data_IF_760228319429
#
_entry.id   IF_760228319429
#
_cell.length_a   1.000
_cell.length_b   1.000
_cell.length_c   1.000
_cell.angle_alpha   90.00
_cell.angle_beta   90.00
_cell.angle_gamma   90.00
#
_symmetry.space_group_name_H-M   'P 1'
#
loop_
_entity.id
_entity.type
_entity.pdbx_description
1 polymer ?
#
# COMPACT_ATOMS: atom_id res chain seq x y z
N UNK A 1 29.30 3.90 41.93
CA UNK A 1 28.31 3.48 41.18
C UNK A 1 28.33 2.23 40.71
N UNK A 2 27.68 1.44 41.39
CA UNK A 2 27.55 -0.05 41.46
C UNK A 2 27.10 -0.40 40.10
N UNK A 3 28.08 -1.22 39.34
CA UNK A 3 27.98 -1.41 37.96
C UNK A 3 27.78 -3.08 38.24
N UNK A 4 26.60 -3.46 38.73
CA UNK A 4 25.75 -4.48 38.36
C UNK A 4 25.40 -5.06 37.41
N UNK A 5 24.66 -4.29 37.20
CA UNK A 5 23.66 -4.22 35.73
C UNK A 5 24.24 -3.76 34.58
N UNK A 6 24.72 -4.62 33.65
CA UNK A 6 25.54 -4.42 32.19
C UNK A 6 25.07 -4.87 30.80
N UNK A 7 24.09 -4.20 30.56
CA UNK A 7 23.43 -4.59 29.64
C UNK A 7 24.07 -5.45 28.40
N UNK A 8 25.49 -4.86 28.06
CA UNK A 8 26.54 -5.09 27.23
C UNK A 8 26.78 -6.40 27.25
N UNK A 9 26.51 -7.44 28.17
CA UNK A 9 27.08 -8.65 28.77
C UNK A 9 25.71 -9.58 27.61
N UNK A 10 24.50 -8.94 27.26
CA UNK A 10 23.77 -9.59 25.92
C UNK A 10 24.26 -8.89 24.67
N UNK A 11 24.77 -8.39 24.37
CA UNK A 11 25.78 -8.16 22.87
C UNK A 11 26.55 -9.27 21.79
N UNK A 12 26.49 -10.42 22.78
CA UNK A 12 27.60 -11.28 22.42
C UNK A 12 26.70 -11.86 21.09
N UNK A 13 27.17 -12.60 20.02
CA UNK A 13 26.54 -12.92 18.76
C UNK A 13 26.05 -14.19 19.10
N UNK A 14 26.10 -14.92 19.93
CA UNK A 14 25.25 -16.25 20.86
C UNK A 14 24.50 -15.69 21.58
N UNK A 15 24.12 -14.94 22.26
CA UNK A 15 23.12 -14.65 23.03
C UNK A 15 22.43 -13.42 22.01
N UNK A 16 22.63 -12.69 21.06
CA UNK A 16 21.66 -11.85 20.49
C UNK A 16 20.71 -12.60 20.08
N UNK A 17 20.69 -13.38 18.96
CA UNK A 17 19.35 -14.16 18.45
C UNK A 17 18.47 -14.55 19.39
N UNK A 18 18.97 -15.15 20.79
CA UNK A 18 17.98 -15.57 21.95
C UNK A 18 17.60 -14.59 22.76
N UNK A 19 17.76 -13.37 22.77
CA UNK A 19 17.20 -12.44 23.44
C UNK A 19 16.56 -10.94 22.25
N UNK A 20 16.33 -11.77 21.10
CA UNK A 20 15.59 -10.71 20.13
C UNK A 20 14.20 -11.11 20.29
N UNK A 21 13.60 -9.57 20.83
CA UNK A 21 12.03 -9.09 20.81
C UNK A 21 11.77 -9.54 19.76
N UNK A 22 12.29 -9.02 18.39
CA UNK A 22 11.24 -8.71 17.15
C UNK A 22 12.15 -9.94 15.93
N UNK A 23 11.14 -10.39 15.65
CA UNK A 23 11.55 -10.92 14.00
C UNK A 23 10.75 -10.91 12.94
N UNK A 24 11.81 -10.78 11.70
CA UNK A 24 10.72 -10.87 10.71
C UNK A 24 10.49 -12.27 9.95
N UNK A 25 9.64 -12.42 9.57
CA UNK A 25 9.06 -13.41 8.91
C UNK A 25 8.42 -13.03 7.41
N UNK A 26 8.65 -14.44 6.36
CA UNK A 26 7.59 -14.14 5.00
C UNK A 26 6.64 -13.75 4.94
N UNK A 27 5.79 -14.15 5.96
CA UNK A 27 3.96 -14.29 6.76
C UNK A 27 4.09 -12.35 7.00
N UNK A 28 4.82 -11.85 7.32
CA UNK A 28 4.69 -10.35 7.06
C UNK A 28 5.15 -9.80 6.55
N UNK A 29 5.35 -10.29 4.92
CA UNK A 29 5.50 -9.45 3.73
C UNK A 29 4.53 -9.52 3.10
N UNK A 30 4.07 -8.22 2.38
CA UNK A 30 2.61 -7.99 1.26
C UNK A 30 4.24 -7.30 0.07
N UNK A 31 3.86 -8.23 -1.09
CA UNK A 31 4.88 -7.61 -2.51
C UNK A 31 3.82 -6.94 -2.75
N UNK A 32 3.87 -5.63 -3.67
CA UNK A 32 2.97 -4.92 -4.82
C UNK A 32 3.38 -5.26 -5.76
N UNK A 33 2.52 -5.70 -6.82
CA UNK A 33 2.24 -6.03 -8.64
C UNK A 33 1.65 -4.64 -9.10
N UNK A 34 2.25 -4.36 -10.00
CA UNK A 34 1.58 -3.14 -10.98
C UNK A 34 1.20 -4.18 -12.32
N UNK A 35 0.14 -4.06 -12.65
CA UNK A 35 -0.20 -4.81 -13.76
C UNK A 35 -0.54 -3.58 -15.01
N UNK A 36 -0.45 -3.83 -15.68
CA UNK A 36 -0.51 -2.59 -17.12
C UNK A 36 -1.16 -3.43 -18.17
N UNK A 37 -2.35 -2.80 -18.90
CA UNK A 37 -3.12 -3.03 -19.97
C UNK A 37 -2.99 -2.41 -21.30
N UNK A 38 -1.63 -1.71 -20.87
CA UNK A 38 -1.32 -0.91 -21.48
C UNK A 38 0.01 -1.53 -22.52
N UNK A 39 0.89 -2.47 -22.52
CA UNK A 39 1.54 -3.47 -22.85
C UNK A 39 2.16 -4.65 -22.72
N UNK A 40 2.26 -5.57 -23.71
CA UNK A 40 2.18 -6.51 -23.96
C UNK A 40 3.64 -7.21 -23.76
N UNK A 41 4.63 -6.28 -23.34
CA UNK A 41 5.65 -6.81 -22.46
C UNK A 41 6.37 -6.20 -20.90
N UNK A 42 6.82 -6.79 -19.81
CA UNK A 42 7.19 -6.50 -18.98
C UNK A 42 8.06 -5.38 -18.88
N UNK A 43 7.89 -4.05 -18.25
CA UNK A 43 8.39 -2.73 -18.49
C UNK A 43 9.12 -2.02 -16.98
N UNK A 44 10.68 -2.28 -16.81
CA UNK A 44 11.40 -2.09 -15.99
C UNK A 44 11.08 -0.70 -15.43
N UNK A 45 11.26 -0.44 -14.15
CA UNK A 45 10.86 0.82 -13.16
C UNK A 45 11.64 1.59 -13.29
N UNK A 46 12.08 2.72 -14.07
CA UNK A 46 13.25 3.33 -14.19
C UNK A 46 13.96 3.87 -12.39
N UNK A 47 12.90 4.69 -11.89
CA UNK A 47 12.74 4.95 -10.66
C UNK A 47 12.56 4.01 -9.27
N UNK A 48 12.69 3.03 -9.80
CA UNK A 48 12.32 1.05 -8.81
C UNK A 48 13.20 0.27 -9.01
N UNK A 49 14.69 0.24 -9.04
CA UNK A 49 15.46 -0.87 -9.56
C UNK A 49 14.59 -2.16 -9.45
N UNK A 50 14.86 -3.18 -10.23
CA UNK A 50 14.08 -4.52 -10.18
C UNK A 50 12.66 -4.52 -10.00
N UNK A 51 11.69 -2.97 -9.80
CA UNK A 51 10.63 -3.25 -9.74
C UNK A 51 10.01 -3.34 -11.30
N UNK A 52 8.74 -3.63 -11.86
CA UNK A 52 7.90 -3.69 -13.47
C UNK A 52 7.17 -3.36 -13.11
N UNK A 53 6.34 -3.14 -14.49
CA UNK A 53 5.26 -3.16 -15.02
C UNK A 53 4.60 -4.51 -15.39
N UNK A 54 4.07 -5.59 -15.52
CA UNK A 54 3.76 -6.62 -15.79
C UNK A 54 2.39 -6.46 -17.06
N UNK A 55 2.58 -6.87 -17.95
CA UNK A 55 0.76 -7.06 -18.65
C UNK A 55 0.07 -8.10 -18.18
N UNK A 56 -1.35 -8.01 -18.37
CA UNK A 56 -2.22 -8.67 -17.86
C UNK A 56 -1.96 -10.77 -17.78
N UNK A 57 -1.75 -11.02 -18.75
CA UNK A 57 -1.20 -12.19 -19.34
C UNK A 57 -0.14 -12.38 -18.84
N UNK A 58 0.79 -11.72 -17.90
CA UNK A 58 2.07 -12.14 -17.70
C UNK A 58 1.57 -12.55 -15.61
N UNK A 59 0.56 -11.58 -15.31
CA UNK A 59 0.56 -11.53 -13.84
C UNK A 59 0.17 -12.92 -12.79
N UNK A 60 0.11 -14.18 -13.63
CA UNK A 60 -0.19 -15.15 -12.77
C UNK A 60 1.07 -15.48 -12.85
N UNK A 61 2.41 -15.59 -13.56
CA UNK A 61 3.58 -16.14 -13.64
C UNK A 61 4.52 -14.97 -12.75
N UNK A 62 3.96 -13.77 -13.10
CA UNK A 62 5.01 -12.73 -11.85
C UNK A 62 4.46 -13.16 -10.39
N UNK A 63 3.54 -13.34 -9.69
CA UNK A 63 2.42 -13.64 -8.24
C UNK A 63 3.47 -15.01 -8.55
N UNK A 64 3.75 -16.38 -9.50
CA UNK A 64 4.13 -17.38 -9.00
C UNK A 64 5.88 -17.03 -8.81
N UNK A 65 6.48 -16.03 -9.29
CA UNK A 65 8.14 -15.95 -9.14
C UNK A 65 8.25 -15.04 -7.37
N UNK A 66 7.11 -14.49 -7.00
CA UNK A 66 6.94 -13.54 -5.76
C UNK A 66 6.45 -14.84 -4.50
N UNK A 67 5.66 -16.10 -5.18
CA UNK A 67 5.71 -17.03 -3.80
C UNK A 67 6.37 -18.17 -4.18
N UNK A 68 7.43 -18.15 -5.38
CA UNK A 68 8.56 -19.33 -5.33
C UNK A 68 9.95 -18.58 -4.33
N UNK A 69 9.64 -16.42 -4.08
CA UNK A 69 10.78 -16.14 -2.83
C UNK A 69 10.24 -16.20 -1.87
N UNK A 70 8.93 -17.15 -1.28
CA UNK A 70 8.21 -17.23 0.04
C UNK A 70 7.30 -16.09 0.39
N UNK A 71 6.89 -15.46 -0.47
CA UNK A 71 5.86 -14.07 -0.18
C UNK A 71 4.60 -14.99 -0.57
N UNK A 72 3.48 -14.80 -0.10
CA UNK A 72 2.29 -15.65 -0.25
C UNK A 72 0.82 -14.03 0.09
N UNK A 73 1.09 -13.30 -0.02
CA UNK A 73 0.65 -11.69 -0.08
C UNK A 73 1.10 -10.87 -0.93
N UNK A 74 -0.11 -9.98 -1.71
CA UNK A 74 0.11 -9.78 -2.73
C UNK A 74 -0.65 -8.24 -2.66
N UNK A 75 0.06 -7.24 -3.09
CA UNK A 75 -1.12 -5.61 -3.86
C UNK A 75 -1.08 -5.28 -5.12
N UNK A 76 -2.56 -4.90 -5.60
CA UNK A 76 -2.59 -5.43 -6.88
C UNK A 76 -3.05 -3.88 -7.42
N UNK A 77 -1.74 -3.30 -8.15
CA UNK A 77 -2.00 -1.87 -8.88
C UNK A 77 -2.64 -1.95 -10.34
N UNK A 78 -3.47 -1.45 -10.72
CA UNK A 78 -3.50 -1.41 -12.24
C UNK A 78 -3.23 -0.33 -12.98
N UNK A 79 -2.60 -0.62 -14.53
CA UNK A 79 -2.50 0.68 -15.08
C UNK A 79 -3.36 0.62 -16.33
N UNK A 80 -4.37 1.10 -16.76
CA UNK A 80 -5.61 1.25 -17.76
C UNK A 80 -4.97 1.34 -19.42
N UNK A 81 -6.03 1.11 -20.04
CA UNK A 81 -6.12 1.18 -21.32
C UNK A 81 -5.94 2.69 -21.56
N UNK A 82 -6.96 3.01 -20.57
CA UNK A 82 -7.58 4.85 -21.21
C UNK A 82 -7.61 5.07 -20.04
N UNK A 83 -8.07 6.12 -19.41
CA UNK A 83 -8.51 7.24 -18.43
C UNK A 83 -9.18 8.29 -19.02
N UNK A 84 -10.35 8.47 -18.40
CA UNK A 84 -11.43 9.52 -17.98
C UNK A 84 -11.23 10.50 -17.18
N UNK A 85 -12.11 11.70 -16.85
CA UNK A 85 -12.43 12.39 -15.77
C UNK A 85 -12.91 11.69 -14.98
N UNK A 86 -14.06 10.69 -14.97
CA UNK A 86 -14.94 10.01 -14.07
C UNK A 86 -13.93 8.82 -13.43
N UNK A 87 -12.64 8.51 -13.94
CA UNK A 87 -12.25 7.05 -13.54
C UNK A 87 -12.79 5.29 -14.08
N UNK A 88 -13.68 5.68 -14.92
CA UNK A 88 -14.95 5.12 -15.19
C UNK A 88 -14.67 3.50 -15.38
N UNK A 89 -13.04 2.97 -16.11
CA UNK A 89 -12.42 1.87 -16.35
C UNK A 89 -11.67 1.27 -14.57
N UNK A 90 -11.93 1.98 -13.79
CA UNK A 90 -11.56 1.53 -11.99
C UNK A 90 -12.41 0.78 -11.58
N UNK A 91 -13.95 0.65 -12.01
CA UNK A 91 -14.90 -0.51 -11.68
C UNK A 91 -15.55 -1.29 -12.88
N UNK A 92 -15.15 -1.07 -14.40
CA UNK A 92 -15.55 -1.47 -15.32
C UNK A 92 -15.06 -2.92 -15.00
N UNK A 93 -16.33 -4.19 -15.14
CA UNK A 93 -16.29 -5.90 -15.31
C UNK A 93 -14.54 -6.48 -15.99
N UNK A 94 -14.49 -5.42 -17.42
CA UNK A 94 -13.60 -6.17 -17.47
C UNK A 94 -12.21 -5.27 -17.81
N UNK A 95 -12.32 -4.16 -16.67
CA UNK A 95 -10.97 -3.37 -16.08
C UNK A 95 -9.68 -4.35 -15.72
N UNK A 96 -8.28 -3.42 -16.16
CA UNK A 96 -7.40 -4.21 -16.23
C UNK A 96 -6.80 -5.03 -14.63
N UNK A 97 -7.65 -4.25 -12.96
CA UNK A 97 -7.52 -5.02 -11.78
C UNK A 97 -8.45 -6.30 -11.80
N UNK A 98 -9.39 -6.29 -12.49
CA UNK A 98 -10.39 -6.81 -12.32
C UNK A 98 -10.28 -8.68 -13.00
N UNK A 99 -9.67 -7.99 -14.65
CA UNK A 99 -9.19 -8.77 -15.08
C UNK A 99 -7.85 -9.84 -14.76
N UNK A 100 -6.75 -9.05 -13.97
CA UNK A 100 -5.55 -9.69 -13.11
C UNK A 100 -6.03 -10.70 -12.06
N UNK A 101 -6.88 -9.86 -11.07
CA UNK A 101 -7.70 -10.91 -10.09
C UNK A 101 -7.92 -12.20 -10.38
N UNK A 102 -8.97 -12.28 -11.42
CA UNK A 102 -9.63 -13.11 -11.62
C UNK A 102 -8.58 -14.70 -12.32
N UNK A 103 -7.79 -14.36 -12.99
CA UNK A 103 -6.55 -14.90 -13.73
C UNK A 103 -5.68 -15.21 -12.06
N UNK A 104 -5.06 -14.56 -11.32
CA UNK A 104 -4.74 -14.61 -10.36
C UNK A 104 -5.11 -15.73 -9.47
N UNK A 105 -6.51 -15.33 -9.02
CA UNK A 105 -7.53 -16.04 -8.05
C UNK A 105 -7.78 -17.67 -8.57
N UNK A 106 -7.88 -17.64 -9.39
CA UNK A 106 -8.45 -19.29 -10.42
C UNK A 106 -6.81 -20.13 -10.49
N UNK A 107 -5.83 -19.27 -10.64
CA UNK A 107 -4.46 -20.09 -11.12
C UNK A 107 -3.19 -20.21 -9.99
N UNK A 108 -3.61 -19.59 -8.98
CA UNK A 108 -2.58 -19.70 -7.68
C UNK A 108 -3.40 -19.39 -6.64
N UNK A 109 -2.35 -19.65 -5.68
CA UNK A 109 -2.94 -19.84 -4.04
C UNK A 109 -2.63 -18.35 -3.31
N UNK A 110 -2.08 -17.36 -4.03
CA UNK A 110 -1.87 -15.86 -3.39
C UNK A 110 -2.51 -15.44 -2.37
N UNK A 111 -2.87 -14.66 -2.12
CA UNK A 111 -3.54 -13.69 -1.01
C UNK A 111 -3.86 -12.66 -1.39
N UNK A 112 -4.44 -12.44 -2.46
CA UNK A 112 -4.42 -11.21 -3.41
C UNK A 112 -5.35 -9.58 -2.53
N UNK A 113 -4.50 -8.54 -2.22
CA UNK A 113 -5.63 -7.50 -1.56
C UNK A 113 -5.17 -6.31 -2.82
N UNK A 114 -6.49 -5.97 -3.00
CA UNK A 114 -6.65 -4.74 -3.89
C UNK A 114 -6.71 -3.48 -3.64
N UNK A 115 -5.64 -2.70 -4.32
CA UNK A 115 -5.61 -1.09 -4.38
C UNK A 115 -6.93 -0.45 -4.70
N UNK A 116 -7.90 0.56 -3.73
CA UNK A 116 -9.15 0.86 -4.27
C UNK A 116 -8.74 2.55 -4.01
N UNK A 117 -8.33 3.00 -5.75
CA UNK A 117 -7.98 4.28 -5.76
C UNK A 117 -9.02 4.93 -7.43
N UNK A 118 -8.79 5.65 -7.65
CA UNK A 118 -9.79 6.92 -9.14
C UNK A 118 -7.88 7.32 -9.83
N UNK A 119 -7.12 7.31 -8.91
CA UNK A 119 -5.45 8.14 -9.55
C UNK A 119 -5.09 7.45 -10.80
N UNK A 120 -5.02 6.31 -10.76
CA UNK A 120 -4.65 5.16 -11.83
C UNK A 120 -5.71 5.47 -13.15
N UNK A 121 -7.02 6.08 -13.12
CA UNK A 121 -8.13 6.12 -13.76
C UNK A 121 -8.26 7.24 -14.42
N UNK A 122 -8.01 8.03 -13.76
CA UNK A 122 -8.27 9.70 -14.13
C UNK A 122 -7.30 10.67 -14.30
N UNK A 123 -8.16 10.76 -15.63
CA UNK A 123 -7.15 11.23 -16.55
C UNK A 123 -6.58 12.66 -15.79
N UNK A 124 -6.95 13.35 -14.69
CA UNK A 124 -6.31 14.31 -14.25
C UNK A 124 -5.76 13.98 -12.79
N UNK A 125 -5.57 12.62 -12.48
CA UNK A 125 -4.67 11.94 -11.62
C UNK A 125 -5.03 11.71 -9.97
N UNK A 126 -5.80 12.56 -9.76
CA UNK A 126 -6.50 12.77 -8.51
C UNK A 126 -7.09 11.27 -7.92
N UNK A 127 -7.38 11.25 -7.09
CA UNK A 127 -7.54 10.07 -6.17
C UNK A 127 -9.50 9.77 -5.78
N UNK A 128 -10.19 11.23 -6.70
CA UNK A 128 -11.61 11.13 -6.74
C UNK A 128 -12.06 12.10 -7.61
N UNK A 129 -13.19 12.08 -7.39
CA UNK A 129 -14.16 13.24 -8.13
C UNK A 129 -14.07 14.67 -8.21
N UNK A 130 -13.55 15.17 -9.15
CA UNK A 130 -13.36 16.61 -9.26
C UNK A 130 -14.45 17.30 -8.37
N UNK A 131 -14.10 18.18 -7.91
CA UNK A 131 -14.90 19.44 -7.86
C UNK A 131 -15.57 20.31 -8.96
N UNK A 132 -16.66 21.27 -9.29
CA UNK A 132 -16.98 21.73 -10.52
C UNK A 132 -16.08 23.20 -10.51
N UNK A 133 -15.22 23.06 -11.35
CA UNK A 133 -14.53 24.36 -11.26
C UNK A 133 -13.01 24.06 -10.42
N UNK A 134 -13.06 22.89 -10.52
CA UNK A 134 -11.36 22.26 -9.72
C UNK A 134 -10.22 22.68 -10.65
N UNK A 135 -10.44 22.73 -11.75
CA UNK A 135 -9.22 22.82 -12.96
C UNK A 135 -8.78 24.23 -12.77
N UNK A 136 -9.60 25.12 -12.52
CA UNK A 136 -9.27 26.36 -12.62
C UNK A 136 -9.03 27.25 -11.23
N UNK A 137 -8.92 26.29 -10.12
CA UNK A 137 -8.67 26.39 -8.52
C UNK A 137 -8.19 25.28 -7.67
N UNK A 138 -6.84 25.69 -7.98
CA UNK A 138 -6.12 24.26 -7.71
C UNK A 138 -6.04 23.82 -5.67
N UNK A 139 -6.85 24.57 -5.25
CA UNK A 139 -7.31 24.96 -4.25
C UNK A 139 -8.45 23.47 -3.94
N UNK A 140 -9.07 23.35 -4.59
CA UNK A 140 -10.17 22.69 -4.81
C UNK A 140 -10.14 21.28 -5.24
N UNK A 141 -9.65 20.36 -5.12
CA UNK A 141 -9.78 18.93 -6.13
C UNK A 141 -11.02 17.92 -5.86
N UNK A 142 -11.28 17.36 -5.41
CA UNK A 142 -11.62 16.33 -5.05
C UNK A 142 -13.32 16.73 -3.81
N UNK A 143 -14.42 15.97 -4.82
CA UNK A 143 -16.03 16.27 -3.85
C UNK A 143 -15.74 14.99 -3.49
N UNK A 144 -15.50 14.91 -1.65
CA UNK A 144 -15.61 13.79 -1.24
C UNK A 144 -16.99 12.59 -1.12
N UNK A 145 -18.47 13.34 -1.09
CA UNK A 145 -18.77 12.75 -1.29
C UNK A 145 -19.70 11.70 -2.77
N UNK A 146 -19.40 12.50 -3.95
CA UNK A 146 -19.15 11.88 -5.03
C UNK A 146 -18.28 10.79 -5.07
N UNK A 147 -17.15 11.24 -4.59
CA UNK A 147 -16.02 10.10 -4.76
C UNK A 147 -16.61 8.68 -4.13
N UNK A 148 -16.80 8.88 -2.69
CA UNK A 148 -17.63 7.46 -2.04
C UNK A 148 -18.29 6.33 -2.70
N UNK A 149 -19.16 6.89 -3.72
CA UNK A 149 -19.89 5.92 -4.57
C UNK A 149 -19.21 4.99 -5.54
N UNK A 150 -18.58 5.88 -6.12
CA UNK A 150 -16.79 5.54 -6.54
C UNK A 150 -16.07 3.87 -6.48
N UNK A 151 -15.68 4.70 -5.09
CA UNK A 151 -14.99 3.88 -4.33
C UNK A 151 -15.57 2.92 -4.21
N UNK A 152 -16.95 2.88 -3.60
CA UNK A 152 -17.72 1.89 -3.24
C UNK A 152 -17.64 0.67 -4.78
N UNK A 153 -18.26 1.07 -6.00
CA UNK A 153 -18.16 0.66 -6.97
C UNK A 153 -16.96 -0.41 -7.30
N UNK A 154 -15.85 0.29 -7.17
CA UNK A 154 -14.07 -0.49 -7.54
C UNK A 154 -14.49 -1.81 -6.32
N UNK A 155 -14.55 -1.22 -5.20
CA UNK A 155 -14.56 -2.40 -3.77
C UNK A 155 -15.46 -3.92 -4.41
N UNK A 156 -16.45 -3.03 -5.04
CA UNK A 156 -17.45 -4.12 -4.98
C UNK A 156 -17.10 -5.43 -6.56
N UNK A 157 -16.65 -4.57 -7.68
CA UNK A 157 -15.78 -4.98 -8.65
C UNK A 157 -14.93 -5.78 -8.51
N UNK A 158 -14.50 -5.43 -7.48
CA UNK A 158 -12.78 -6.27 -7.33
C UNK A 158 -13.22 -8.06 -6.25
N UNK A 159 -14.19 -7.91 -5.45
CA UNK A 159 -15.02 -8.08 -4.55
C UNK A 159 -15.20 -9.71 -6.00
N UNK A 160 -16.36 -9.10 -7.08
CA UNK A 160 -17.03 -9.66 -8.09
C UNK A 160 -15.39 -10.56 -8.79
N UNK A 161 -14.41 -10.56 -8.63
CA UNK A 161 -13.75 -10.58 -9.09
C UNK A 161 -12.29 -11.81 -8.59
N UNK A 162 -12.33 -12.08 -7.43
CA UNK A 162 -11.98 -12.80 -6.53
C UNK A 162 -10.89 -12.33 -5.73
N UNK A 163 -10.81 -10.75 -5.22
CA UNK A 163 -10.36 -10.17 -4.10
C UNK A 163 -10.33 -11.33 -2.86
N UNK A 164 -9.29 -11.24 -1.88
CA UNK A 164 -9.50 -11.63 -0.81
C UNK A 164 -9.49 -10.58 0.22
N UNK A 165 -9.07 -9.07 -0.10
CA UNK A 165 -9.16 -8.12 0.69
C UNK A 165 -9.40 -6.84 -0.20
N UNK A 166 -9.44 -5.76 0.09
CA UNK A 166 -10.00 -4.29 -0.07
C UNK A 166 -9.07 -3.45 0.66
N UNK A 167 -8.47 -2.56 -0.60
CA UNK A 167 -7.75 -1.53 0.29
C UNK A 167 -7.85 -0.03 0.13
N UNK A 168 -8.69 0.78 0.75
CA UNK A 168 -8.93 1.70 0.26
C UNK A 168 -8.31 2.77 0.52
N UNK A 169 -7.50 3.93 -0.27
CA UNK A 169 -6.15 4.17 -0.87
C UNK A 169 -6.20 5.87 -0.65
N UNK A 170 -7.76 6.20 -0.59
CA UNK A 170 -7.95 7.74 -1.43
C UNK A 170 -8.08 8.88 -0.28
N UNK A 171 -7.45 8.63 1.14
CA UNK A 171 -7.85 8.71 2.09
C UNK A 171 -9.14 10.12 2.07
N UNK A 172 -10.11 9.63 2.01
CA UNK A 172 -11.74 10.21 1.51
C UNK A 172 -12.55 9.78 2.88
N UNK A 173 -13.16 10.87 3.35
CA UNK A 173 -13.81 11.00 4.76
C UNK A 173 -15.53 10.23 4.41
N UNK A 174 -15.31 8.85 5.41
CA UNK A 174 -16.67 8.37 5.11
C UNK A 174 -16.42 7.00 4.23
N UNK A 175 -14.93 6.74 3.50
CA UNK A 175 -14.93 5.94 2.33
C UNK A 175 -14.76 4.09 3.20
N UNK A 176 -14.15 3.60 4.03
CA UNK A 176 -14.59 2.75 4.92
C UNK A 176 -16.10 2.43 4.98
N UNK A 177 -16.76 3.34 5.56
CA UNK A 177 -18.72 2.91 5.98
C UNK A 177 -18.77 2.58 4.47
N UNK A 178 -18.69 3.35 3.86
CA UNK A 178 -18.98 3.52 2.49
C UNK A 178 -18.83 2.10 1.85
N UNK A 179 -17.31 1.91 1.62
CA UNK A 179 -17.29 0.24 0.88
C UNK A 179 -18.04 -0.46 1.71
N UNK A 180 -18.04 -0.99 3.17
CA UNK A 180 -18.35 -1.85 4.28
C UNK A 180 -19.84 -2.26 3.43
N UNK A 181 -20.70 -0.79 3.82
CA UNK A 181 -21.75 -1.02 3.32
C UNK A 181 -22.41 -1.34 1.80
N UNK A 182 -21.65 -1.26 0.72
CA UNK A 182 -21.72 -1.85 -0.62
C UNK A 182 -21.57 -3.39 -0.63
N UNK A 183 -20.14 -3.94 -0.01
CA UNK A 183 -19.96 -5.02 0.10
C UNK A 183 -20.72 -5.83 0.59
N UNK A 184 -21.29 -5.61 2.00
CA UNK A 184 -22.84 -5.92 2.77
C UNK A 184 -23.59 -6.49 1.63
N UNK A 185 -24.20 -5.57 1.06
CA UNK A 185 -25.27 -5.46 0.45
C UNK A 185 -25.25 -6.47 -0.87
N UNK A 186 -24.23 -6.82 -1.55
CA UNK A 186 -23.59 -7.56 -2.47
C UNK A 186 -23.09 -8.80 -1.87
N UNK A 187 -23.23 -9.37 -0.67
CA UNK A 187 -22.98 -10.46 -0.11
C UNK A 187 -21.76 -10.81 -0.04
N UNK A 188 -20.92 -9.74 0.25
CA UNK A 188 -19.53 -9.83 0.91
C UNK A 188 -19.18 -9.40 2.44
N UNK A 189 -19.73 -9.83 3.16
CA UNK A 189 -20.17 -9.52 4.33
C UNK A 189 -18.39 -10.04 4.85
N UNK A 190 -17.94 -11.10 4.56
CA UNK A 190 -16.38 -11.74 5.00
C UNK A 190 -15.49 -11.17 4.44
N UNK A 191 -15.69 -10.51 3.43
CA UNK A 191 -14.18 -9.07 2.33
C UNK A 191 -13.89 -8.26 3.60
N UNK A 192 -12.44 -8.70 3.90
CA UNK A 192 -11.88 -7.52 4.98
C UNK A 192 -11.56 -6.28 4.09
N UNK A 193 -11.58 -5.47 4.82
CA UNK A 193 -11.04 -4.06 4.44
C UNK A 193 -9.37 -3.62 5.42
N UNK A 194 -8.72 -3.12 4.20
CA UNK A 194 -7.57 -3.00 4.66
C UNK A 194 -7.19 -1.14 4.96
N UNK A 195 -7.55 -0.47 5.28
CA UNK A 195 -7.67 0.98 5.12
C UNK A 195 -6.42 1.47 5.55
N UNK A 196 -6.16 2.58 4.34
CA UNK A 196 -4.95 3.44 4.43
C UNK A 196 -5.21 4.84 5.41
N UNK A 197 -5.77 4.34 7.02
CA UNK A 197 -6.33 5.31 7.72
C UNK A 197 -5.26 6.23 8.34
N UNK A 198 -3.99 6.54 7.75
CA UNK A 198 -3.24 7.07 8.35
C UNK A 198 -2.31 7.74 7.36
N UNK A 199 -2.71 7.85 6.06
CA UNK A 199 -2.03 8.49 5.02
C UNK A 199 -1.83 9.97 4.75
N UNK A 200 -0.47 10.47 4.79
CA UNK A 200 0.21 11.60 4.97
C UNK A 200 0.29 12.22 3.57
N UNK A 201 0.40 13.24 2.91
CA UNK A 201 1.06 13.66 1.57
C UNK A 201 2.23 14.06 1.97
N UNK A 202 3.20 12.71 1.07
CA UNK A 202 4.68 12.85 0.73
C UNK A 202 5.52 12.75 -0.39
N UNK A 203 6.46 13.63 0.18
CA UNK A 203 8.01 13.72 -0.82
C UNK A 203 8.23 12.27 -1.36
N UNK A 204 8.13 11.16 -0.75
CA UNK A 204 8.27 9.52 -0.90
C UNK A 204 7.43 8.97 -1.98
N UNK A 205 6.62 9.36 -2.41
CA UNK A 205 5.52 8.94 -3.12
C UNK A 205 6.37 9.13 -4.78
N UNK A 206 7.31 10.15 -5.24
CA UNK A 206 7.98 10.02 -6.60
C UNK A 206 8.10 8.92 -7.41
N UNK A 207 8.81 7.93 -7.08
CA UNK A 207 8.36 6.94 -7.80
C UNK A 207 7.56 5.99 -8.22
N UNK A 208 6.56 5.92 -7.21
CA UNK A 208 5.37 5.38 -7.79
C UNK A 208 4.06 6.30 -8.64
N UNK A 209 4.43 7.46 -8.57
CA UNK A 209 3.53 8.26 -9.37
C UNK A 209 4.21 7.95 -11.03
N UNK A 210 5.66 7.63 -11.02
CA UNK A 210 6.21 6.77 -12.68
C UNK A 210 5.43 5.10 -12.35
N UNK A 211 5.81 4.77 -11.70
CA UNK A 211 5.19 3.21 -11.36
C UNK A 211 3.36 2.90 -11.95
N UNK A 212 2.64 3.84 -11.48
CA UNK A 212 1.41 3.55 -11.75
C UNK A 212 0.95 4.54 -12.60
N UNK A 213 1.61 5.60 -13.10
CA UNK A 213 1.26 6.27 -14.32
C UNK A 213 0.16 7.61 -13.83
N UNK A 214 0.53 7.78 -12.15
CA UNK A 214 -1.08 8.30 -11.23
C UNK A 214 -0.33 9.88 -11.16
N UNK A 215 0.49 10.55 -11.50
CA UNK A 215 1.16 11.75 -11.09
C UNK A 215 -0.31 12.80 -11.56
N UNK A 216 -0.80 13.64 -10.44
CA UNK A 216 -1.83 14.74 -10.84
C UNK A 216 -1.25 15.86 -11.92
N UNK A 217 -2.32 15.81 -12.53
CA UNK A 217 -2.44 16.96 -14.11
C UNK A 217 -1.83 17.92 -13.24
N UNK A 218 -2.44 18.41 -12.16
CA UNK A 218 -2.63 20.11 -11.91
C UNK A 218 -3.08 19.70 -10.45
N UNK A 219 -2.56 20.78 -9.54
CA UNK A 219 -2.74 20.91 -8.12
C UNK A 219 -1.80 20.02 -7.30
N UNK A 220 -2.17 19.32 -6.26
CA UNK A 220 -1.52 18.66 -4.99
C UNK A 220 -2.43 17.95 -4.64
N UNK A 221 -1.87 16.95 -4.03
CA UNK A 221 -2.55 15.91 -2.67
C UNK A 221 -3.08 16.51 -1.71
N UNK A 222 -2.74 18.01 -1.15
CA UNK A 222 -2.79 18.16 -0.21
C UNK A 222 -4.36 18.14 0.68
N UNK A 223 -5.05 18.52 -0.34
CA UNK A 223 -6.55 18.45 0.30
C UNK A 223 -7.23 17.53 0.45
N UNK A 224 -6.93 16.42 0.29
CA UNK A 224 -7.60 14.54 1.30
C UNK A 224 -6.57 14.31 1.33
N UNK A 225 -5.38 14.72 1.75
CA UNK A 225 -4.34 13.61 2.14
C UNK A 225 -3.36 14.44 3.18
N UNK A 226 -3.66 13.75 4.50
CA UNK A 226 -3.23 14.34 6.05
C UNK A 226 -2.11 15.33 5.93
N UNK A 227 -1.44 16.46 6.21
CA UNK A 227 -0.67 17.08 6.59
C UNK A 227 0.52 16.37 7.41
N UNK A 228 1.95 15.72 6.67
CA UNK A 228 3.25 15.56 7.45
C UNK A 228 2.96 16.06 8.74
N UNK A 229 3.06 17.09 9.14
CA UNK A 229 2.95 18.13 10.45
C UNK A 229 1.92 17.54 11.60
N UNK A 230 1.00 17.08 11.18
CA UNK A 230 0.13 16.79 12.22
C UNK A 230 -0.14 15.06 12.55
N UNK A 231 0.47 14.68 13.86
CA UNK A 231 0.08 13.16 14.24
C UNK A 231 -1.23 13.56 14.51
N UNK A 232 -2.11 14.28 15.61
CA UNK A 232 -3.13 14.29 15.90
C UNK A 232 -4.25 13.70 14.73
N UNK A 233 -4.03 14.45 13.54
CA UNK A 233 -4.89 14.13 12.63
C UNK A 233 -4.90 12.85 12.03
N UNK A 234 -4.32 11.84 12.56
CA UNK A 234 -3.55 10.68 12.11
C UNK A 234 -4.42 10.07 13.11
N UNK A 235 -4.63 10.07 14.31
CA UNK A 235 -5.28 9.34 15.62
C UNK A 235 -6.62 9.98 15.03
N UNK A 236 -7.19 10.91 14.86
CA UNK A 236 -9.08 11.11 14.19
C UNK A 236 -9.01 10.19 13.03
N UNK A 237 -8.38 9.94 12.41
CA UNK A 237 -8.77 9.33 10.71
C UNK A 237 -8.28 7.48 11.26
N UNK A 238 -7.77 7.39 12.00
CA UNK A 238 -7.18 5.81 12.24
C UNK A 238 -9.13 5.38 13.19
N UNK A 239 -9.11 6.37 14.02
CA UNK A 239 -10.45 6.52 14.73
C UNK A 239 -11.52 6.39 14.19
N UNK A 240 -11.79 7.11 13.02
CA UNK A 240 -13.63 6.89 12.50
C UNK A 240 -12.92 5.66 11.04
N UNK A 241 -11.93 5.56 10.52
CA UNK A 241 -11.95 3.66 9.91
C UNK A 241 -11.83 3.11 10.62
N UNK A 242 -11.73 2.98 12.01
CA UNK A 242 -11.93 1.48 12.67
C UNK A 242 -13.42 1.75 13.30
N UNK A 243 -13.84 2.90 13.43
CA UNK A 243 -15.71 2.55 13.90
C UNK A 243 -16.59 2.83 12.43
N UNK A 244 -15.66 2.91 11.50
CA UNK A 244 -16.39 2.49 10.24
C UNK A 244 -16.44 1.08 9.63
N UNK A 245 -15.14 0.56 10.52
CA UNK A 245 -15.52 -1.27 10.05
C UNK A 245 -14.34 -1.61 9.28
N UNK A 246 -13.29 -0.71 9.33
CA UNK A 246 -11.76 -1.33 8.83
C UNK A 246 -11.27 -2.62 9.78
N UNK A 247 -11.07 -3.55 9.50
CA UNK A 247 -10.40 -4.88 9.57
C UNK A 247 -8.88 -4.42 9.85
N UNK A 248 -8.25 -4.14 9.72
CA UNK A 248 -6.45 -3.64 9.31
C UNK A 248 -6.53 -2.35 8.78
N UNK A 249 -5.89 -1.30 9.88
CA UNK A 249 -5.29 0.03 9.87
C UNK A 249 -4.21 -0.21 9.31
N UNK A 250 -3.86 0.46 8.26
CA UNK A 250 -2.54 1.07 7.86
C UNK A 250 -2.14 2.39 8.30
N UNK A 251 -0.92 2.55 8.50
CA UNK A 251 -0.02 3.83 8.24
C UNK A 251 0.30 3.95 6.82
N UNK A 252 0.85 5.29 6.37
CA UNK A 252 1.49 5.20 5.28
C UNK A 252 2.14 7.18 4.92
N UNK A 253 3.49 7.04 4.63
CA UNK A 253 4.72 5.87 4.37
C UNK A 253 4.78 5.59 5.90
N UNK A 254 5.96 4.72 5.78
CA UNK A 254 5.99 3.70 7.33
C UNK A 254 6.86 4.33 8.17
N UNK A 255 8.58 4.30 7.35
CA UNK A 255 9.74 5.14 8.06
C UNK A 255 9.63 6.37 8.55
N UNK A 256 9.41 7.11 7.61
CA UNK A 256 9.11 8.73 8.25
C UNK A 256 8.00 9.06 9.47
N UNK A 257 7.13 7.84 9.70
CA UNK A 257 6.23 7.69 10.68
C UNK A 257 5.93 5.85 11.62
N UNK A 258 6.94 5.82 11.92
CA UNK A 258 7.14 4.78 13.07
C UNK A 258 6.30 5.02 14.18
N UNK A 259 6.25 6.86 14.96
CA UNK A 259 5.85 7.01 15.65
C UNK A 259 4.09 7.04 16.05
N UNK A 260 3.40 6.77 14.74
CA UNK A 260 2.02 6.59 14.51
C UNK A 260 2.11 5.22 14.31
N UNK A 261 3.10 4.06 14.01
CA UNK A 261 2.68 3.00 13.61
C UNK A 261 2.76 2.56 15.53
N UNK A 262 3.70 2.82 16.35
CA UNK A 262 3.62 2.53 17.62
C UNK A 262 2.57 3.15 18.58
N UNK A 263 2.11 4.40 18.06
CA UNK A 263 1.00 4.72 18.64
C UNK A 263 -0.58 3.78 18.16
N UNK A 264 -0.89 3.28 17.35
CA UNK A 264 -1.80 2.62 16.46
C UNK A 264 -1.65 1.16 17.22
N UNK A 265 -0.39 0.65 17.03
CA UNK A 265 -0.24 -0.63 17.67
C UNK A 265 -0.58 -0.55 19.46
N UNK A 266 -0.41 0.61 19.80
CA UNK A 266 -0.86 0.11 21.68
C UNK A 266 -2.33 0.70 21.75
N UNK A 267 -3.31 1.83 21.37
CA UNK A 267 -4.25 1.90 21.05
C UNK A 267 -5.47 1.32 20.60
N UNK A 268 -4.86 0.42 19.56
CA UNK A 268 -6.17 -0.15 19.10
C UNK A 268 -5.84 -1.56 19.37
N UNK A 269 -6.63 -2.76 18.98
CA UNK A 269 -6.43 -4.22 19.42
C UNK A 269 -6.59 -4.75 17.52
N UNK A 270 -6.35 -3.49 16.52
CA UNK A 270 -6.78 -4.28 15.26
C UNK A 270 -5.21 -4.14 14.82
N UNK A 271 -5.11 -5.72 13.88
CA UNK A 271 -3.72 -5.69 12.80
C UNK A 271 -3.59 -4.40 12.01
N UNK A 272 -1.82 -4.19 12.54
CA UNK A 272 -1.29 -2.51 12.06
C UNK A 272 -0.58 -3.00 10.48
N UNK A 273 -0.87 -2.68 9.93
CA UNK A 273 -0.53 -2.74 8.25
C UNK A 273 0.41 -1.40 8.25
N UNK A 274 1.78 -1.45 7.40
CA UNK A 274 2.25 -0.11 6.91
C UNK A 274 3.40 -0.75 5.72
N UNK A 275 3.39 0.64 5.00
CA UNK A 275 3.90 0.95 3.72
C UNK A 275 5.13 1.60 3.41
N UNK A 276 6.37 0.39 3.61
CA UNK A 276 7.36 1.04 3.24
C UNK A 276 7.28 1.43 1.83
N UNK A 277 7.12 2.32 1.49
CA UNK A 277 6.88 3.35 0.12
C UNK A 277 7.99 3.50 -0.72
N UNK A 278 7.79 3.71 -2.20
CA UNK A 278 8.74 3.97 -2.96
C UNK A 278 10.05 4.34 -3.25
N UNK A 279 9.42 5.76 -2.83
CA UNK A 279 10.71 6.67 -1.94
C UNK A 279 11.56 5.82 -0.94
N UNK A 280 11.19 5.14 -0.12
CA UNK A 280 11.96 4.65 0.94
C UNK A 280 12.98 3.81 0.53
N UNK A 281 12.52 2.94 -0.21
CA UNK A 281 12.89 1.93 -1.65
C UNK A 281 13.84 2.65 -2.18
N UNK A 282 13.54 3.68 -2.76
CA UNK A 282 14.38 4.28 -4.34
C UNK A 282 15.91 4.82 -3.30
N UNK A 283 15.43 5.75 -1.97
CA UNK A 283 16.58 6.11 -1.07
C UNK A 283 17.43 5.23 -0.96
N UNK A 284 17.22 3.60 -0.39
CA UNK A 284 18.37 2.70 -0.12
C UNK A 284 18.82 2.56 -1.35
N UNK A 285 18.63 2.01 -1.99
CA UNK A 285 19.21 1.60 -3.88
C UNK A 285 20.01 2.89 -4.26
N UNK A 286 19.37 4.16 -4.07
CA UNK A 286 20.68 4.75 -4.81
C UNK A 286 21.92 5.11 -3.63
N UNK A 287 21.84 4.42 -2.20
CA UNK A 287 22.78 5.18 -1.33
C UNK A 287 23.49 3.55 -1.25
N UNK A 288 23.15 2.89 -1.77
CA UNK A 288 23.71 1.53 -2.05
C UNK A 288 24.74 1.33 -3.09
N UNK A 289 24.01 2.22 -4.56
CA UNK A 289 24.75 2.21 -5.69
C UNK A 289 26.36 3.23 -5.67
N UNK A 290 26.20 3.86 -4.52
CA UNK A 290 26.85 4.29 -4.20
C UNK A 290 28.26 4.10 -3.13
N UNK A 291 27.72 2.64 -2.60
CA UNK A 291 28.99 2.18 -2.06
C UNK A 291 29.05 2.76 -0.61
N UNK A 292 27.72 3.57 -0.35
CA UNK A 292 27.79 4.17 0.96
C UNK A 292 27.20 3.06 2.24
N UNK A 293 25.83 2.60 1.49
CA UNK A 293 25.23 1.57 2.49
C UNK A 293 25.27 0.07 2.13
N UNK A 294 24.74 -1.05 2.65
CA UNK A 294 24.74 -2.31 2.27
C UNK A 294 23.24 -2.48 2.22
N UNK A 295 23.13 -2.83 1.12
CA UNK A 295 21.95 -2.43 0.78
C UNK A 295 21.13 -3.96 1.39
N UNK A 296 21.06 -5.06 1.25
CA UNK A 296 20.48 -6.20 2.37
C UNK A 296 20.66 -5.50 3.35
N UNK A 297 21.21 -5.25 4.13
CA UNK A 297 21.36 -4.87 5.38
C UNK A 297 20.34 -3.71 5.86
N UNK A 298 20.51 -2.85 5.34
CA UNK A 298 19.67 -1.56 5.61
C UNK A 298 18.64 -1.74 5.05
N UNK A 299 17.82 -2.42 4.27
CA UNK A 299 16.84 -2.75 3.94
C UNK A 299 16.00 -3.82 5.21
N UNK A 300 16.74 -4.90 5.66
CA UNK A 300 16.49 -5.36 6.65
C UNK A 300 15.59 -4.74 8.17
N UNK A 301 16.81 -3.85 8.58
CA UNK A 301 17.13 -3.16 9.52
C UNK A 301 15.88 -2.16 9.15
N UNK A 302 15.51 -1.48 8.11
CA UNK A 302 14.77 -0.69 7.91
C UNK A 302 12.88 -1.67 8.41
N UNK A 303 12.91 -2.60 8.05
CA UNK A 303 11.86 -3.50 7.78
C UNK A 303 11.13 -4.03 9.11
N UNK A 304 12.57 -4.33 9.46
CA UNK A 304 12.39 -4.69 11.56
C UNK A 304 12.10 -3.54 11.87
N UNK A 305 12.37 -2.52 11.84
CA UNK A 305 12.33 -1.03 12.62
C UNK A 305 10.54 -0.73 12.60
N UNK A 306 9.93 -1.09 11.37
CA UNK A 306 8.65 -0.86 11.15
C UNK A 306 7.80 -2.31 12.16
N UNK A 307 8.47 -3.35 12.06
CA UNK A 307 7.88 -4.70 12.76
C UNK A 307 7.75 -3.98 14.33
N UNK A 308 9.04 -3.73 14.71
CA UNK A 308 9.33 -3.13 15.74
C UNK A 308 8.26 -1.93 16.73
N UNK A 309 8.32 -1.44 15.28
CA UNK A 309 7.45 -0.46 15.66
C UNK A 309 5.51 -0.44 15.70
N UNK A 310 5.30 -1.81 15.92
CA UNK A 310 4.28 -3.02 15.66
C UNK A 310 3.26 -3.27 14.84
N UNK A 311 3.82 -2.96 13.18
CA UNK A 311 3.36 -3.41 12.13
C UNK A 311 3.17 -4.82 11.80
N UNK A 312 2.08 -5.47 11.96
CA UNK A 312 1.89 -7.06 11.73
C UNK A 312 1.92 -7.14 10.42
N UNK A 313 1.55 -6.56 9.18
CA UNK A 313 2.01 -6.59 7.83
C UNK A 313 2.64 -5.43 7.52
N UNK A 314 3.86 -5.59 6.25
CA UNK A 314 4.58 -4.55 5.91
C UNK A 314 4.45 -5.13 4.55
N UNK A 315 3.72 -3.92 3.75
CA UNK A 315 4.00 -3.62 2.15
C UNK A 315 4.77 -3.27 1.49
N UNK A 316 6.00 -3.95 0.73
CA UNK A 316 7.15 -3.28 0.61
C UNK A 316 8.26 -3.64 -0.93
N UNK A 317 8.58 -3.34 -1.52
CA UNK A 317 8.69 -3.54 -2.55
C UNK A 317 10.45 -4.48 -2.44
N UNK A 318 10.67 -4.72 -1.12
CA UNK A 318 11.71 -5.11 -0.56
C UNK A 318 11.24 -6.77 -0.42
N UNK A 319 10.29 -7.19 -0.75
CA UNK A 319 9.78 -8.68 -0.18
C UNK A 319 10.43 -9.35 -0.81
N UNK A 320 10.49 -10.18 -1.69
CA UNK A 320 10.97 -11.19 -2.54
C UNK A 320 12.43 -11.03 -1.92
N UNK A 321 13.35 -9.85 -1.74
CA UNK A 321 14.85 -9.87 -1.87
C UNK A 321 15.14 -10.37 -0.20
N UNK A 322 13.95 -9.85 0.72
CA UNK A 322 13.82 -10.06 1.99
C UNK A 322 13.55 -11.52 2.24
N UNK A 323 12.61 -12.29 1.62
CA UNK A 323 11.87 -13.51 1.80
C UNK A 323 13.09 -14.71 1.65
N UNK A 324 14.35 -14.08 0.63
CA UNK A 324 15.23 -15.40 -0.12
C UNK A 324 15.80 -15.16 0.73
N UNK A 325 16.41 -14.33 1.80
CA UNK A 325 17.10 -14.38 2.97
C UNK A 325 16.37 -15.19 4.89
N UNK A 326 15.42 -14.69 4.56
CA UNK A 326 14.73 -14.92 6.06
C UNK A 326 14.74 -16.67 6.07
#
# INVERSE_FOLDING_TARGET
MDLRDRPRRLRTDGVRPLVAETSLSTTDLVAPVFVDATTDERVAIESMPGQERVPIEESVARVEEIAEAGVEAIIVFGIPESKDRSGTRAWANDGVVQRAVRRISAETDAYVITDVCLCEYTDHGHCGVLEEGADSDPRLTVDNDATLDSLARIAASHAEAGADMIAPSGMIDGMVGRIRSALDREGYENLPIMSYAAKSESAFYGPFRDAADGAPAFGDRRHYQMDPANAREARREIALDAEEGADVLMVKPALPYLDIVAELRREYDHPVAAYNVSGEYAMLHAAADRGWLSLPEVAHESLLSIKRAGADLIITYFAEDLARRL
#
